data_IF_595551341478
#
_entry.id   IF_595551341478
#
_cell.length_a   1.000
_cell.length_b   1.000
_cell.length_c   1.000
_cell.angle_alpha   90.00
_cell.angle_beta   90.00
_cell.angle_gamma   90.00
#
_symmetry.space_group_name_H-M   'P 1'
#
loop_
_entity.id
_entity.type
_entity.pdbx_description
1 polymer ?
#
# COMPACT_ATOMS: atom_id res chain seq x y z
N UNK A 1 9.21 20.00 6.17
CA UNK A 1 10.36 18.87 6.91
C UNK A 1 10.07 17.59 5.74
N UNK A 2 11.77 17.28 5.94
CA UNK A 2 11.50 16.01 5.02
C UNK A 2 11.43 14.59 5.51
N UNK A 3 10.92 13.87 5.05
CA UNK A 3 10.21 12.62 5.21
C UNK A 3 10.60 11.45 4.34
N UNK A 4 10.63 10.29 4.28
CA UNK A 4 9.70 9.29 3.82
C UNK A 4 8.75 8.40 4.07
N UNK A 5 7.80 7.86 3.41
CA UNK A 5 6.94 7.14 3.22
C UNK A 5 7.18 5.33 3.02
N UNK A 6 6.61 4.91 4.03
CA UNK A 6 6.75 3.37 4.15
C UNK A 6 5.53 2.66 3.93
N UNK A 7 4.82 2.12 2.85
CA UNK A 7 3.88 1.40 3.02
C UNK A 7 4.06 -0.74 3.37
N UNK A 8 3.55 -0.42 4.47
CA UNK A 8 3.64 -2.19 4.48
C UNK A 8 2.88 -2.78 4.17
N UNK A 9 2.93 -3.74 2.85
CA UNK A 9 1.71 -4.00 2.23
C UNK A 9 1.62 -5.46 2.18
N UNK A 10 2.96 -6.39 2.91
CA UNK A 10 3.34 -7.54 3.35
C UNK A 10 2.09 -8.21 4.16
N UNK A 11 2.38 -9.28 4.48
CA UNK A 11 1.75 -10.53 5.04
C UNK A 11 1.17 -11.35 5.00
N UNK A 12 0.94 -12.71 5.71
CA UNK A 12 0.63 -14.33 5.05
C UNK A 12 -0.73 -14.34 4.90
N UNK A 13 -1.48 -13.43 4.88
CA UNK A 13 -3.27 -13.35 3.91
C UNK A 13 -3.64 -14.31 4.85
N UNK A 14 -3.69 -14.92 5.97
CA UNK A 14 -4.40 -15.54 6.51
C UNK A 14 -5.73 -15.31 7.48
N UNK A 15 -6.19 -13.92 6.29
CA UNK A 15 -7.42 -13.29 6.74
C UNK A 15 -8.13 -13.33 5.21
N UNK A 16 -9.38 -12.22 4.84
CA UNK A 16 -9.47 -12.43 3.33
C UNK A 16 -9.44 -13.35 2.75
N UNK A 17 -9.42 -14.69 3.23
CA UNK A 17 -9.29 -15.29 2.30
C UNK A 17 -8.21 -16.02 1.23
N UNK A 18 -6.81 -15.24 2.19
CA UNK A 18 -6.39 -15.40 1.39
C UNK A 18 -5.39 -14.75 0.11
N UNK A 19 -6.45 -14.06 0.11
CA UNK A 19 -6.62 -12.76 -1.15
C UNK A 19 -5.24 -11.39 -1.11
N UNK A 20 -4.82 -11.67 -2.42
CA UNK A 20 -3.96 -10.56 -2.49
C UNK A 20 -3.99 -8.72 -2.17
N UNK A 21 -4.17 -8.75 -0.94
CA UNK A 21 -4.99 -7.85 -0.68
C UNK A 21 -4.20 -6.10 -1.17
N UNK A 22 -2.84 -6.02 -1.06
CA UNK A 22 -2.65 -4.76 -2.12
C UNK A 22 -3.37 -4.71 -3.80
N UNK A 23 -3.67 -5.96 -3.99
CA UNK A 23 -4.19 -5.87 -5.56
C UNK A 23 -5.36 -5.72 -5.36
N UNK A 24 -6.41 -5.66 -4.33
CA UNK A 24 -7.47 -5.55 -4.79
C UNK A 24 -8.02 -3.92 -4.49
N UNK A 25 -9.03 -3.51 -5.62
CA UNK A 25 -9.78 -2.50 -5.99
C UNK A 25 -10.53 -2.14 -5.20
N UNK A 26 -10.43 -0.93 -4.90
CA UNK A 26 -11.65 0.11 -4.21
C UNK A 26 -11.60 1.02 -5.11
N UNK A 27 -12.59 1.56 -5.64
CA UNK A 27 -13.19 2.78 -6.56
C UNK A 27 -11.99 2.28 -7.88
N UNK A 28 -12.35 1.35 -8.56
CA UNK A 28 -11.68 1.20 -9.91
C UNK A 28 -9.83 1.49 -9.44
N UNK A 29 -9.35 1.68 -8.51
CA UNK A 29 -7.59 1.81 -8.12
C UNK A 29 -7.49 0.94 -7.09
N UNK A 30 -5.75 0.11 -6.96
CA UNK A 30 -5.45 -0.72 -6.26
C UNK A 30 -5.59 -0.20 -5.00
N UNK A 31 -5.84 -0.79 -3.95
CA UNK A 31 -5.42 -0.41 -2.53
C UNK A 31 -4.19 0.17 -1.88
N UNK A 32 -3.10 -0.37 -2.55
CA UNK A 32 -1.50 -0.17 -2.41
C UNK A 32 -1.48 0.95 -3.16
N UNK A 33 -1.94 1.64 -4.14
CA UNK A 33 -2.02 2.83 -5.49
C UNK A 33 -2.39 3.72 -4.33
N UNK A 34 -3.73 3.51 -3.83
CA UNK A 34 -4.24 4.50 -3.04
C UNK A 34 -3.23 5.01 -1.62
N UNK A 35 -2.95 3.84 -0.89
CA UNK A 35 -2.24 4.07 0.04
C UNK A 35 -0.58 4.67 0.03
N UNK A 36 -0.10 4.87 -1.82
CA UNK A 36 1.03 5.28 -1.90
C UNK A 36 0.90 6.69 -2.30
N UNK A 37 -0.68 7.00 -3.26
CA UNK A 37 -1.17 8.01 -3.33
C UNK A 37 -1.34 9.43 -2.23
N UNK A 38 -1.74 8.71 -0.73
CA UNK A 38 -1.57 9.29 0.02
C UNK A 38 -0.28 9.74 0.50
N UNK A 39 0.69 9.27 0.61
CA UNK A 39 2.24 9.57 0.67
C UNK A 39 2.75 10.46 -0.25
N UNK A 40 1.91 10.89 -1.31
CA UNK A 40 2.46 12.22 -1.72
C UNK A 40 3.51 13.19 -1.76
N UNK A 41 3.14 13.85 -0.19
CA UNK A 41 4.33 14.61 0.02
C UNK A 41 5.49 14.32 0.51
N UNK A 42 5.92 12.78 0.50
CA UNK A 42 7.30 12.21 0.95
C UNK A 42 8.29 12.51 -0.38
N UNK A 43 9.59 12.86 0.56
CA UNK A 43 10.62 12.58 -0.71
C UNK A 43 10.83 11.42 -1.82
N UNK A 44 10.62 10.31 -0.78
CA UNK A 44 10.92 8.65 -1.21
C UNK A 44 9.74 7.92 -0.84
N UNK A 45 9.15 7.30 -1.39
CA UNK A 45 8.30 6.35 -0.87
C UNK A 45 8.71 5.14 -1.38
N UNK A 46 8.91 4.04 -0.47
CA UNK A 46 8.82 2.27 -0.38
C UNK A 46 7.60 1.77 0.12
N UNK A 47 7.42 0.33 -1.17
CA UNK A 47 6.52 -0.72 -0.30
C UNK A 47 7.17 -1.40 0.17
N UNK A 48 6.50 -2.71 1.18
CA UNK A 48 7.61 -3.62 1.34
C UNK A 48 6.81 -4.71 1.32
N UNK A 49 6.66 -5.76 0.97
CA UNK A 49 5.92 -7.06 0.75
C UNK A 49 6.39 -7.71 1.61
#
# INVERSE_FOLDING_TARGET
MRYAGIVLAGGSARRLSGVDKPALSVGGKPLLTRAIHALSGAGRVVAVG
#
